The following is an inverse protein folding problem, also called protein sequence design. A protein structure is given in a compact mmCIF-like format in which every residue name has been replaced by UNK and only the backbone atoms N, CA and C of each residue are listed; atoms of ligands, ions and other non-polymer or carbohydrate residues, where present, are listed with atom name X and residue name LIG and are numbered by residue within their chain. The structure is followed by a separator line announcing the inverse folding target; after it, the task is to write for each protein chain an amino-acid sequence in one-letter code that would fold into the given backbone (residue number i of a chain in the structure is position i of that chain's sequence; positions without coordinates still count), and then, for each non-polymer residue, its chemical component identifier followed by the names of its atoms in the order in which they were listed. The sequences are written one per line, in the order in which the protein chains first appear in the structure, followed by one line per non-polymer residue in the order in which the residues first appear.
data_IF_689041808522
#
_entry.id   IF_689041808522
#
_cell.length_a   1.000
_cell.length_b   1.000
_cell.length_c   1.000
_cell.angle_alpha   90.00
_cell.angle_beta   90.00
_cell.angle_gamma   90.00
#
_symmetry.space_group_name_H-M   'P 1'
#
loop_
_entity.id
_entity.type
_entity.pdbx_description
1 polymer ?
#
# COMPACT_ATOMS: atom_id res chain seq x y z
N UNK A 1 -31.19 26.61 6.86
CA UNK A 1 -30.16 26.17 8.37
C UNK A 1 -29.19 25.63 6.90
N UNK A 2 -27.86 26.21 6.76
CA UNK A 2 -26.95 25.86 5.98
C UNK A 2 -26.47 24.53 6.59
N UNK A 3 -25.83 23.57 5.34
CA UNK A 3 -25.89 21.86 6.19
C UNK A 3 -24.68 21.88 7.26
N UNK A 4 -23.78 23.16 6.88
CA UNK A 4 -22.53 23.14 7.51
C UNK A 4 -22.96 23.48 9.33
N UNK A 5 -24.22 24.01 9.39
CA UNK A 5 -24.33 23.65 10.98
C UNK A 5 -25.28 22.73 11.90
N UNK A 6 -25.40 22.08 10.98
CA UNK A 6 -26.39 20.42 11.37
C UNK A 6 -24.87 19.84 11.32
N UNK A 7 -24.15 19.60 10.83
CA UNK A 7 -22.72 18.82 10.78
C UNK A 7 -22.00 18.74 12.20
N UNK A 8 -22.64 20.33 12.76
CA UNK A 8 -22.02 20.14 14.59
C UNK A 8 -22.69 19.81 15.56
N UNK A 9 -24.06 19.27 14.98
CA UNK A 9 -24.75 18.79 16.33
C UNK A 9 -24.93 17.40 16.12
N UNK A 10 -24.73 16.28 15.10
CA UNK A 10 -24.51 14.96 15.24
C UNK A 10 -23.43 14.91 14.36
N UNK A 11 -22.21 14.50 15.59
CA UNK A 11 -20.90 13.88 14.40
C UNK A 11 -21.06 12.51 13.71
N UNK A 12 -20.34 12.52 12.82
CA UNK A 12 -20.69 11.50 11.89
C UNK A 12 -20.20 9.93 12.72
N UNK A 13 -21.31 8.94 12.24
CA UNK A 13 -21.02 7.90 13.22
C UNK A 13 -19.82 7.37 12.92
N UNK A 14 -19.67 6.56 14.43
CA UNK A 14 -17.64 6.06 14.08
C UNK A 14 -17.48 5.07 12.69
N UNK A 15 -16.94 5.29 12.13
CA UNK A 15 -16.26 4.12 10.89
C UNK A 15 -15.91 2.81 11.51
N UNK A 16 -16.57 1.77 11.59
CA UNK A 16 -16.24 0.98 11.95
C UNK A 16 -15.11 -0.24 11.07
N UNK A 17 -15.49 0.12 10.02
CA UNK A 17 -14.63 -0.32 8.78
C UNK A 17 -14.35 0.39 7.95
N UNK A 18 -12.88 0.54 7.36
CA UNK A 18 -12.55 1.26 6.39
C UNK A 18 -13.26 0.46 4.45
N UNK A 19 -13.32 1.75 4.16
CA UNK A 19 -14.09 1.35 2.62
C UNK A 19 -12.52 0.87 1.93
N UNK A 20 -13.47 0.00 0.91
CA UNK A 20 -12.18 -0.52 -0.03
C UNK A 20 -11.23 0.48 -1.14
N UNK A 21 -12.21 1.68 -1.23
CA UNK A 21 -11.64 3.26 -2.05
C UNK A 21 -10.60 3.33 -1.23
N UNK A 22 -11.07 3.82 0.34
CA UNK A 22 -10.33 4.67 1.43
C UNK A 22 -8.68 3.85 1.61
N UNK A 23 -9.09 2.36 1.52
CA UNK A 23 -7.84 1.30 1.26
C UNK A 23 -6.34 1.44 0.44
N UNK A 24 -7.56 2.08 -0.63
CA UNK A 24 -6.32 2.00 -1.70
C UNK A 24 -6.22 2.92 -2.20
N UNK A 25 -6.46 4.43 -1.49
CA UNK A 25 -6.55 5.31 -1.54
C UNK A 25 -4.85 5.87 -0.55
N UNK A 26 -5.13 4.79 0.64
CA UNK A 26 -4.22 4.68 1.52
C UNK A 26 -2.82 3.95 0.77
N UNK A 27 -3.05 3.01 0.04
CA UNK A 27 -1.44 2.65 -0.83
C UNK A 27 -1.23 3.32 -2.05
N UNK A 28 -1.78 4.85 -2.03
CA UNK A 28 -1.22 5.52 -2.75
C UNK A 28 -1.08 4.89 -4.50
N UNK A 29 -1.78 4.18 -5.44
CA UNK A 29 -1.73 3.50 -6.10
C UNK A 29 -0.82 4.30 -7.23
N UNK A 30 -0.53 5.30 -7.26
CA UNK A 30 0.10 6.59 -8.29
C UNK A 30 1.72 6.14 -8.41
N UNK A 31 1.51 5.84 -6.72
CA UNK A 31 3.14 5.42 -6.24
C UNK A 31 4.07 3.99 -6.81
N UNK A 32 2.89 3.11 -7.23
CA UNK A 32 3.28 2.04 -7.74
C UNK A 32 3.84 1.60 -8.89
N UNK A 33 4.27 3.16 -9.99
CA UNK A 33 4.71 3.17 -11.43
C UNK A 33 5.97 2.64 -11.64
N UNK A 34 6.91 3.39 -10.31
CA UNK A 34 8.48 3.60 -10.28
C UNK A 34 9.09 2.32 -10.34
N UNK A 35 8.67 1.76 -8.90
CA UNK A 35 9.04 0.09 -8.59
C UNK A 35 8.12 -0.93 -9.79
N UNK A 36 7.15 -1.25 -10.03
CA UNK A 36 6.89 -1.88 -10.91
C UNK A 36 7.57 -1.72 -12.81
N UNK A 37 7.78 -0.11 -12.65
CA UNK A 37 8.86 -0.08 -13.76
C UNK A 37 10.34 -0.62 -14.39
N UNK A 38 10.89 -0.05 -12.71
CA UNK A 38 12.51 -0.47 -12.52
C UNK A 38 12.38 -1.97 -12.32
N UNK A 39 11.44 -2.84 -12.05
CA UNK A 39 11.21 -4.26 -12.27
C UNK A 39 11.09 -4.69 -13.69
N UNK A 40 10.32 -4.27 -14.54
CA UNK A 40 10.05 -4.30 -16.05
C UNK A 40 11.57 -3.98 -16.64
N UNK A 41 12.20 -3.02 -16.13
CA UNK A 41 13.29 -2.81 -17.13
C UNK A 41 14.52 -3.84 -16.57
N UNK A 42 14.58 -4.44 -15.58
CA UNK A 42 14.85 -5.71 -15.32
C UNK A 42 15.12 -7.31 -15.97
N UNK A 43 13.44 -7.05 -16.27
CA UNK A 43 13.28 -7.93 -17.06
C UNK A 43 13.55 -7.97 -18.51
N UNK A 44 13.11 -6.89 -19.08
CA UNK A 44 13.70 -6.83 -20.33
C UNK A 44 15.29 -7.03 -20.21
N UNK A 45 16.22 -6.64 -19.46
CA UNK A 45 17.92 -6.84 -19.31
C UNK A 45 18.01 -8.06 -19.04
N UNK A 46 17.44 -9.07 -18.75
CA UNK A 46 17.65 -10.06 -18.34
C UNK A 46 18.04 -11.22 -19.74
N UNK A 47 16.77 -10.58 -20.91
CA UNK A 47 16.61 -10.90 -22.35
C UNK A 47 15.94 -12.30 -21.98
N UNK A 48 15.24 -12.85 -20.72
CA UNK A 48 14.27 -13.98 -20.64
C UNK A 48 13.16 -13.89 -21.44
N UNK A 49 12.75 -15.29 -22.08
CA UNK A 49 11.81 -14.69 -23.01
C UNK A 49 10.49 -14.36 -22.11
N UNK A 50 9.50 -13.79 -22.58
CA UNK A 50 8.38 -12.99 -21.93
C UNK A 50 7.54 -14.01 -22.10
N UNK A 51 7.40 -14.54 -23.12
CA UNK A 51 6.05 -15.43 -23.25
C UNK A 51 5.77 -16.74 -22.56
N UNK A 52 7.51 -17.34 -22.15
CA UNK A 52 7.45 -18.36 -21.33
C UNK A 52 7.32 -18.07 -19.46
N UNK A 53 7.43 -16.81 -19.60
CA UNK A 53 7.79 -16.08 -18.25
C UNK A 53 6.39 -15.16 -17.52
N UNK A 54 5.52 -15.41 -18.35
CA UNK A 54 4.44 -14.19 -18.17
C UNK A 54 3.79 -14.76 -16.47
N UNK A 55 3.46 -15.54 -15.88
CA UNK A 55 3.26 -15.53 -14.56
C UNK A 55 4.19 -15.10 -13.46
N UNK A 56 5.67 -15.04 -13.91
CA UNK A 56 6.20 -14.44 -12.94
C UNK A 56 6.59 -13.11 -13.24
N UNK A 57 6.06 -12.97 -14.55
CA UNK A 57 6.34 -11.35 -14.96
C UNK A 57 4.80 -10.46 -13.61
N UNK A 58 3.51 -11.05 -14.14
CA UNK A 58 2.28 -10.98 -13.24
C UNK A 58 2.83 -10.86 -11.52
N UNK A 59 3.27 -11.48 -11.10
CA UNK A 59 3.81 -11.84 -9.70
C UNK A 59 4.57 -11.17 -9.49
N UNK A 60 5.66 -10.91 -10.08
CA UNK A 60 6.86 -9.55 -9.88
C UNK A 60 6.33 -7.89 -10.11
N UNK A 61 5.73 -7.69 -10.38
CA UNK A 61 4.58 -6.90 -10.73
C UNK A 61 3.58 -6.23 -9.76
N UNK A 62 3.22 -7.22 -9.32
CA UNK A 62 2.49 -7.48 -8.07
C UNK A 62 2.87 -7.15 -6.71
N UNK A 63 4.10 -7.54 -6.70
CA UNK A 63 4.80 -8.00 -5.40
C UNK A 63 5.57 -6.34 -5.44
N UNK A 64 6.05 -5.94 -6.43
CA UNK A 64 6.86 -4.44 -6.50
C UNK A 64 6.12 -3.28 -6.17
N UNK A 65 4.83 -3.31 -7.05
CA UNK A 65 3.62 -2.49 -6.58
C UNK A 65 2.76 -2.34 -5.66
N UNK A 66 1.44 -3.21 -6.06
CA UNK A 66 0.46 -2.93 -4.60
C UNK A 66 1.12 -3.81 -3.55
N UNK A 67 1.95 -4.79 -3.38
CA UNK A 67 2.19 -5.51 -2.28
C UNK A 67 3.17 -4.82 -1.33
N UNK A 68 5.00 -4.69 -2.19
CA UNK A 68 5.72 -3.90 -1.21
C UNK A 68 5.71 -2.64 -1.24
N UNK A 69 5.35 -1.97 -2.30
CA UNK A 69 4.93 -0.54 -2.11
C UNK A 69 4.41 0.33 -1.91
N UNK A 70 2.73 -0.59 -1.76
CA UNK A 70 1.77 0.29 -1.29
C UNK A 70 1.92 -0.26 0.36
N UNK A 71 2.03 -1.54 0.54
CA UNK A 71 2.71 -1.56 2.11
C UNK A 71 3.31 -0.46 2.75
N UNK A 72 4.53 -0.49 1.99
CA UNK A 72 5.22 1.05 2.31
C UNK A 72 4.49 1.96 2.88
N UNK A 73 3.84 2.69 1.39
CA UNK A 73 2.87 3.67 1.92
C UNK A 73 2.25 3.94 2.91
N UNK A 74 1.47 2.60 3.26
CA UNK A 74 0.61 2.16 4.17
C UNK A 74 0.97 2.69 5.57
N UNK A 75 2.47 2.45 5.79
CA UNK A 75 3.39 2.58 7.04
C UNK A 75 3.82 3.94 7.58
N UNK A 76 4.18 4.29 5.85
CA UNK A 76 4.48 5.81 6.31
C UNK A 76 3.47 6.83 6.89
N UNK A 77 1.64 6.69 6.00
CA UNK A 77 0.31 7.38 6.24
C UNK A 77 0.63 7.05 7.75
N UNK A 78 0.97 5.73 8.54
CA UNK A 78 0.66 5.67 9.54
C UNK A 78 1.62 6.46 10.85
N UNK A 79 3.01 6.62 10.26
CA UNK A 79 3.89 7.42 11.24
C UNK A 79 3.82 8.73 11.31
N UNK A 80 3.55 9.17 9.80
CA UNK A 80 3.19 10.51 9.95
C UNK A 80 1.47 11.21 10.11
N UNK A 81 0.92 10.12 10.61
CA UNK A 81 -0.46 10.60 11.12
C UNK A 81 -0.67 11.67 11.75
N UNK A 82 0.30 12.23 12.57
CA UNK A 82 0.22 13.11 13.46
C UNK A 82 0.76 14.80 12.73
N UNK A 83 1.64 14.34 11.88
CA UNK A 83 2.00 15.71 11.13
C UNK A 83 1.01 15.51 10.27
N UNK A 84 0.75 14.73 9.41
CA UNK A 84 -0.33 14.82 8.96
C UNK A 84 -2.15 15.52 9.14
N UNK A 85 -2.29 15.35 10.34
CA UNK A 85 -3.55 15.97 11.18
C UNK A 85 -3.75 17.21 10.79
N UNK A 86 -2.42 18.02 11.08
CA UNK A 86 -2.15 19.41 10.61
C UNK A 86 -2.20 19.84 9.00
N UNK A 87 -1.24 19.22 8.43
CA UNK A 87 -1.08 19.70 6.70
C UNK A 87 -2.41 19.24 5.81
N UNK A 88 -2.17 17.72 5.92
CA UNK A 88 -3.28 17.09 4.99
C UNK A 88 -4.62 16.37 5.54
N UNK A 89 -5.80 17.19 6.69
CA UNK A 89 -6.46 16.72 7.24
C UNK A 89 -7.37 15.14 6.96
N UNK A 90 -7.34 15.91 5.65
CA UNK A 90 -8.35 15.04 4.66
C UNK A 90 -7.74 13.43 3.95
N UNK A 91 -6.57 13.38 4.35
CA UNK A 91 -6.16 11.79 4.34
C UNK A 91 -6.83 10.67 4.77
N UNK A 92 -6.82 9.66 4.55
CA UNK A 92 -7.50 8.48 4.90
C UNK A 92 -6.95 8.59 6.41
N UNK A 93 -6.43 8.49 7.08
CA UNK A 93 -5.94 8.33 8.17
C UNK A 93 -7.04 9.41 9.56
N UNK A 94 -6.50 10.48 9.11
CA UNK A 94 -6.56 12.15 9.79
C UNK A 94 -8.02 11.94 10.06
N UNK A 95 -8.79 12.06 8.44
CA UNK A 95 -10.27 11.96 8.65
C UNK A 95 -10.92 11.48 9.39
N UNK A 96 -10.39 9.76 9.88
CA UNK A 96 -10.99 8.58 10.19
C UNK A 96 -11.33 7.76 9.68
N UNK A 97 -11.51 7.96 8.09
CA UNK A 97 -12.05 6.92 6.94
C UNK A 97 -11.22 5.65 7.63
N UNK A 98 -9.78 5.39 7.80
CA UNK A 98 -9.31 4.62 7.73
C UNK A 98 -9.06 4.23 9.63
N UNK A 99 -9.85 4.55 10.67
CA UNK A 99 -9.75 4.49 11.95
C UNK A 99 -8.75 3.14 12.76
N UNK A 100 -8.44 3.65 13.64
CA UNK A 100 -7.57 2.99 14.82
C UNK A 100 -6.67 2.06 14.66
N UNK A 101 -6.41 0.79 14.59
CA UNK A 101 -5.40 0.10 14.31
C UNK A 101 -5.52 -0.39 13.05
N UNK A 102 -6.48 0.27 11.92
CA UNK A 102 -6.77 -0.55 10.50
C UNK A 102 -5.12 -0.58 9.44
N UNK A 103 -4.92 0.63 10.02
CA UNK A 103 -3.90 0.86 9.07
C UNK A 103 -2.40 -0.42 9.36
N UNK A 104 -2.33 -0.53 10.54
CA UNK A 104 -1.31 -1.45 10.98
C UNK A 104 -1.84 -2.97 10.44
N UNK A 105 -2.80 -3.38 10.50
CA UNK A 105 -3.37 -4.26 10.31
C UNK A 105 -2.99 -4.65 8.91
N UNK A 106 -3.49 -3.51 7.76
CA UNK A 106 -3.70 -3.69 6.68
C UNK A 106 -1.98 -3.97 6.17
N UNK A 107 -1.23 -3.05 6.67
CA UNK A 107 0.47 -3.30 6.20
C UNK A 107 0.74 -4.83 6.91
N UNK A 108 0.66 -5.13 7.95
CA UNK A 108 1.03 -6.24 8.25
C UNK A 108 0.26 -7.80 7.80
N UNK A 109 -0.52 -7.43 6.40
CA UNK A 109 -1.24 -8.43 6.09
C UNK A 109 -0.60 -8.33 4.54
N UNK A 110 -0.20 -6.85 4.23
CA UNK A 110 0.59 -6.55 3.34
C UNK A 110 1.68 -7.49 2.99
N UNK A 111 2.37 -7.08 4.02
CA UNK A 111 3.59 -7.40 4.74
C UNK A 111 4.15 -9.33 4.65
N UNK A 112 3.03 -9.79 4.85
CA UNK A 112 2.69 -11.20 4.99
C UNK A 112 2.53 -11.72 3.78
N UNK A 113 2.02 -10.95 2.98
CA UNK A 113 1.58 -11.78 2.01
C UNK A 113 2.48 -11.44 0.60
N UNK A 114 3.18 -10.21 0.52
CA UNK A 114 4.41 -9.86 0.00
C UNK A 114 5.44 -10.92 0.31
N UNK A 115 5.96 -11.29 1.44
CA UNK A 115 6.91 -12.18 1.63
C UNK A 115 6.24 -13.99 1.40
N UNK A 116 4.71 -14.03 1.33
CA UNK A 116 4.48 -15.12 1.10
C UNK A 116 5.00 -15.40 -0.37
N UNK A 117 4.23 -14.49 -1.18
CA UNK A 117 4.87 -14.28 -2.67
C UNK A 117 6.20 -14.40 -3.22
N UNK A 118 6.79 -13.82 -2.67
CA UNK A 118 8.33 -13.45 -2.50
C UNK A 118 9.04 -15.02 -1.85
N UNK A 119 8.48 -15.94 -0.78
CA UNK A 119 9.11 -16.99 -1.44
C UNK A 119 8.44 -18.12 -2.09
N UNK A 120 7.65 -17.70 -2.73
CA UNK A 120 6.85 -19.01 -3.68
C UNK A 120 8.09 -18.71 -4.99
N UNK A 121 8.23 -17.33 -5.13
CA UNK A 121 8.88 -17.17 -6.00
C UNK A 121 10.61 -17.11 -6.12
N UNK A 122 11.45 -17.85 -4.89
CA UNK A 122 12.80 -17.88 -4.80
C UNK A 122 13.24 -17.19 -3.84
N UNK A 123 14.52 -18.02 -3.25
CA UNK A 123 15.24 -17.60 -1.85
C UNK A 123 16.02 -16.07 -2.75
N UNK A 124 16.59 -15.70 -3.27
CA UNK A 124 16.90 -14.73 -3.32
C UNK A 124 15.59 -12.85 -3.83
N UNK A 125 14.44 -13.73 -4.57
CA UNK A 125 13.64 -12.62 -4.04
C UNK A 125 12.40 -12.26 -2.73
N UNK A 126 12.71 -13.15 -2.26
CA UNK A 126 12.58 -13.05 -0.84
C UNK A 126 13.01 -12.79 0.09
N UNK A 127 14.59 -12.56 -0.15
CA UNK A 127 16.09 -11.95 0.56
C UNK A 127 15.78 -10.30 -0.22
N UNK A 128 15.91 -10.01 -0.85
CA UNK A 128 15.30 -8.68 -1.63
C UNK A 128 14.32 -7.99 -1.25
N UNK A 129 13.07 -8.79 -1.19
CA UNK A 129 11.61 -8.69 -0.24
C UNK A 129 11.57 -8.43 0.91
N UNK A 130 12.68 -8.46 1.89
CA UNK A 130 12.93 -8.13 3.25
C UNK A 130 13.32 -6.98 3.26
N UNK A 131 13.94 -7.08 2.44
CA UNK A 131 15.38 -5.71 2.69
C UNK A 131 14.58 -4.39 2.19
N UNK A 132 13.74 -4.82 1.14
CA UNK A 132 12.68 -3.63 0.74
C UNK A 132 11.64 -3.47 1.64
N UNK A 133 10.98 -4.29 2.46
CA UNK A 133 10.57 -4.15 3.68
C UNK A 133 10.77 -3.21 4.77
N UNK A 134 11.97 -3.34 5.06
CA UNK A 134 13.03 -3.12 6.00
C UNK A 134 12.88 -1.53 5.91
N UNK A 135 12.97 -0.96 4.68
CA UNK A 135 13.79 0.26 4.23
C UNK A 135 12.78 1.57 3.85
N UNK A 136 11.61 0.76 3.32
CA UNK A 136 10.42 1.27 2.38
C UNK A 136 9.83 1.81 3.89
#
# INVERSE_FOLDING_TARGET
MPRSALASVYPPAPVLRPAPRDVLQLAKPVTWFPPMWAFLCGVVASGAPLADNWPFLLAGIALTGPLVCGTSQVINDWCDRHVDAINEPDRPIPSGRVPGRWPVGIAMAGAALSLALAAALGPLVLMATCVALFFG
#
